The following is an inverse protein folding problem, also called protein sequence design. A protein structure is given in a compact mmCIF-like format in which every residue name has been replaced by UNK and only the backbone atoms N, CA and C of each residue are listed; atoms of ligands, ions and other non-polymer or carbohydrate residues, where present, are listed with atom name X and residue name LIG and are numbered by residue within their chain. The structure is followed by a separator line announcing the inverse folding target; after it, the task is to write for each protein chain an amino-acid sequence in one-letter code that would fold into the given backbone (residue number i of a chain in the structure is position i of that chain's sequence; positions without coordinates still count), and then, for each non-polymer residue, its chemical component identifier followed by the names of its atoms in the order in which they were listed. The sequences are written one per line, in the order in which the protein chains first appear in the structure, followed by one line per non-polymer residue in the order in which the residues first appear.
data_IF_221668050447
#
_entry.id   IF_221668050447
#
_cell.length_a   1.000
_cell.length_b   1.000
_cell.length_c   1.000
_cell.angle_alpha   90.00
_cell.angle_beta   90.00
_cell.angle_gamma   90.00
#
_symmetry.space_group_name_H-M   'P 1'
#
loop_
_entity.id
_entity.type
_entity.pdbx_description
1 polymer ?
#
# COMPACT_ATOMS: atom_id res chain seq x y z
N UNK A 1 24.97 42.91 50.22
CA UNK A 1 25.85 41.92 51.36
C UNK A 1 24.82 40.63 50.81
N UNK A 2 23.89 40.27 49.95
CA UNK A 2 24.98 39.45 48.59
C UNK A 2 25.23 37.85 49.26
N UNK A 3 23.94 36.89 48.84
CA UNK A 3 24.79 35.39 48.78
C UNK A 3 22.75 34.97 48.20
N UNK A 4 23.39 34.68 47.03
CA UNK A 4 21.96 34.03 46.24
C UNK A 4 22.26 32.75 45.85
N UNK A 5 21.00 31.92 45.97
CA UNK A 5 21.05 30.39 45.93
C UNK A 5 21.85 29.84 44.55
N UNK A 6 22.36 28.82 44.39
CA UNK A 6 23.07 27.94 43.32
C UNK A 6 21.82 27.03 42.84
N UNK A 7 21.26 27.24 41.25
CA UNK A 7 20.70 26.15 40.59
C UNK A 7 21.57 25.28 40.40
N UNK A 8 21.32 23.82 40.48
CA UNK A 8 21.97 22.82 40.03
C UNK A 8 20.97 22.52 38.67
N UNK A 9 21.03 21.83 37.55
CA UNK A 9 20.88 21.60 36.58
C UNK A 9 20.73 20.09 36.71
N UNK A 10 20.08 18.87 36.37
CA UNK A 10 20.56 17.79 35.98
C UNK A 10 20.40 17.54 34.62
N UNK A 11 22.24 17.00 34.02
CA UNK A 11 22.42 16.68 33.46
C UNK A 11 21.51 15.12 32.86
N UNK A 12 21.03 14.86 31.99
CA UNK A 12 20.17 13.75 31.21
C UNK A 12 21.39 13.22 30.54
N UNK A 13 21.55 11.99 30.92
CA UNK A 13 22.96 11.27 30.35
C UNK A 13 21.89 10.42 28.85
N UNK A 14 22.11 10.29 27.65
CA UNK A 14 21.71 9.83 26.61
C UNK A 14 22.34 8.72 27.10
N UNK A 15 21.34 7.42 26.92
CA UNK A 15 21.92 6.16 26.61
C UNK A 15 21.71 5.59 25.23
N UNK A 16 23.01 4.98 24.28
CA UNK A 16 22.96 4.46 22.73
C UNK A 16 22.03 3.50 23.05
N UNK A 17 20.94 3.28 22.40
CA UNK A 17 20.40 2.49 22.01
C UNK A 17 20.57 1.22 20.87
N UNK A 18 21.57 0.31 21.39
CA UNK A 18 21.96 -0.51 20.43
C UNK A 18 21.13 -1.21 19.18
N UNK A 19 21.12 -1.12 17.76
CA UNK A 19 20.94 -1.64 16.97
C UNK A 19 21.08 -3.29 16.65
N UNK A 20 20.00 -3.95 16.86
CA UNK A 20 20.40 -5.47 16.58
C UNK A 20 20.12 -5.59 14.99
N UNK A 21 21.37 -5.85 14.39
CA UNK A 21 20.82 -6.11 12.83
C UNK A 21 20.42 -7.38 12.71
N UNK A 22 19.37 -8.12 12.23
CA UNK A 22 19.20 -9.17 11.91
C UNK A 22 19.49 -9.23 10.49
N UNK A 23 20.88 -10.28 10.53
CA UNK A 23 21.38 -10.54 9.27
C UNK A 23 20.93 -11.96 8.84
N UNK A 24 20.00 -11.71 8.06
CA UNK A 24 19.80 -13.11 7.60
C UNK A 24 20.02 -13.25 5.89
N UNK A 25 20.91 -13.94 5.77
CA UNK A 25 21.96 -14.52 4.42
C UNK A 25 21.54 -14.19 3.50
N UNK A 26 22.17 -13.46 2.67
CA UNK A 26 21.88 -13.64 1.23
C UNK A 26 22.08 -14.91 0.65
N UNK A 27 21.34 -15.62 -0.33
CA UNK A 27 22.04 -16.92 -1.33
C UNK A 27 21.42 -16.00 -2.62
N UNK A 28 22.60 -15.77 -3.60
CA UNK A 28 22.38 -14.95 -4.75
C UNK A 28 22.15 -16.39 -5.35
N UNK A 29 20.43 -16.10 -6.00
CA UNK A 29 19.88 -17.00 -7.03
C UNK A 29 19.53 -15.90 -8.31
N UNK A 30 19.78 -15.83 -9.44
CA UNK A 30 19.62 -15.32 -10.40
C UNK A 30 18.54 -14.83 -10.40
N UNK A 31 18.78 -13.51 -11.32
CA UNK A 31 17.56 -12.49 -12.22
C UNK A 31 16.54 -11.65 -11.32
N UNK A 32 17.85 -10.94 -10.44
CA UNK A 32 16.92 -9.35 -9.72
C UNK A 32 16.52 -8.93 -10.97
N UNK A 33 14.66 -9.18 -11.14
CA UNK A 33 14.28 -7.82 -11.58
C UNK A 33 14.15 -6.55 -11.24
N UNK A 34 14.98 -5.42 -11.80
CA UNK A 34 15.11 -4.12 -11.23
C UNK A 34 13.71 -3.76 -10.71
N UNK A 35 13.10 -3.78 -9.61
CA UNK A 35 11.87 -3.49 -8.69
C UNK A 35 12.55 -2.42 -8.78
N UNK A 36 11.67 -1.26 -9.12
CA UNK A 36 11.98 0.38 -8.29
C UNK A 36 11.57 0.85 -6.96
N UNK A 37 9.85 0.13 -6.91
CA UNK A 37 9.78 -0.18 -5.76
C UNK A 37 9.62 -1.53 -5.20
N UNK A 38 10.02 -1.32 -4.07
CA UNK A 38 10.08 -3.12 -3.70
C UNK A 38 8.69 -3.11 -2.67
N UNK A 39 8.14 -4.95 -3.09
CA UNK A 39 6.60 -5.20 -2.05
C UNK A 39 7.09 -4.85 -1.00
N UNK A 40 6.03 -5.00 -0.01
CA UNK A 40 6.51 -4.86 1.30
C UNK A 40 6.58 -6.29 1.91
N UNK A 41 6.91 -6.75 3.34
CA UNK A 41 7.43 -7.33 3.55
C UNK A 41 6.12 -7.92 4.63
N UNK A 42 5.54 -9.29 4.33
CA UNK A 42 5.00 -10.01 5.00
C UNK A 42 5.59 -11.57 5.66
N UNK A 43 5.47 -12.12 6.53
CA UNK A 43 6.17 -13.20 7.44
C UNK A 43 5.90 -14.47 6.81
N UNK A 44 4.21 -14.52 6.51
CA UNK A 44 3.62 -15.72 5.80
C UNK A 44 2.79 -15.63 4.73
N UNK A 45 3.36 -14.80 3.55
CA UNK A 45 2.55 -14.18 2.58
C UNK A 45 3.35 -13.50 1.76
N UNK A 46 3.54 -14.49 0.50
CA UNK A 46 4.35 -14.02 -0.97
C UNK A 46 3.41 -14.12 -2.21
N UNK A 47 4.30 -13.56 -3.04
CA UNK A 47 3.53 -12.69 -4.13
C UNK A 47 3.85 -14.43 -5.11
N UNK A 48 4.01 -15.02 -5.08
CA UNK A 48 4.59 -16.72 -5.85
C UNK A 48 3.60 -17.25 -5.43
N UNK A 49 2.90 -17.62 -4.52
CA UNK A 49 1.56 -18.02 -3.93
C UNK A 49 0.21 -17.94 -4.75
N UNK A 50 0.23 -16.47 -4.87
CA UNK A 50 -0.98 -15.31 -5.10
C UNK A 50 -0.74 -15.84 -6.42
N UNK A 51 0.22 -15.23 -7.58
CA UNK A 51 0.39 -15.66 -9.00
C UNK A 51 -0.10 -17.39 -9.12
N UNK A 52 0.84 -18.42 -8.35
CA UNK A 52 0.53 -19.50 -8.67
C UNK A 52 -1.17 -20.04 -8.12
N UNK A 53 -1.76 -19.33 -7.46
CA UNK A 53 -3.17 -19.61 -7.00
C UNK A 53 -4.45 -18.97 -8.14
N UNK A 54 -4.01 -18.12 -8.75
CA UNK A 54 -4.98 -17.27 -9.90
C UNK A 54 -5.01 -17.61 -11.12
N UNK A 55 -3.23 -18.51 -11.19
CA UNK A 55 -3.20 -19.22 -12.53
C UNK A 55 -3.75 -20.46 -12.48
N UNK A 56 -3.95 -21.12 -11.30
CA UNK A 56 -4.90 -22.06 -11.20
C UNK A 56 -6.22 -22.31 -11.13
N UNK A 57 -7.06 -20.82 -10.20
CA UNK A 57 -8.24 -20.15 -10.88
C UNK A 57 -8.82 -20.26 -12.01
N UNK A 58 -7.89 -19.74 -13.12
CA UNK A 58 -8.03 -19.55 -14.05
C UNK A 58 -8.10 -20.32 -15.58
N UNK A 59 -7.01 -21.10 -15.21
CA UNK A 59 -6.42 -22.59 -15.97
C UNK A 59 -7.20 -23.94 -15.53
N UNK A 60 -7.50 -23.91 -14.57
CA UNK A 60 -7.69 -25.29 -13.87
C UNK A 60 -7.26 -26.62 -14.04
N UNK A 61 -6.99 -27.41 -14.61
CA UNK A 61 -6.23 -29.09 -14.74
C UNK A 61 -6.60 -28.68 -16.36
N UNK A 62 -7.58 -28.65 -16.88
CA UNK A 62 -8.06 -28.65 -18.51
C UNK A 62 -7.08 -27.55 -19.26
N UNK A 63 -6.35 -26.42 -18.96
CA UNK A 63 -5.67 -25.49 -19.81
C UNK A 63 -7.27 -24.32 -20.09
N UNK A 64 -6.12 -23.22 -20.92
CA UNK A 64 -7.26 -22.85 -21.96
C UNK A 64 -7.71 -23.64 -23.43
N UNK A 65 -8.81 -24.25 -23.44
CA UNK A 65 -9.45 -25.04 -24.31
C UNK A 65 -9.65 -24.33 -25.59
N UNK A 66 -10.29 -23.06 -25.35
CA UNK A 66 -10.61 -21.95 -26.93
C UNK A 66 -9.31 -21.86 -27.34
N UNK A 67 -7.57 -21.51 -26.68
CA UNK A 67 -6.41 -21.54 -26.96
C UNK A 67 -5.92 -22.74 -27.63
N UNK A 68 -6.27 -23.87 -27.15
CA UNK A 68 -5.85 -25.27 -27.68
C UNK A 68 -6.95 -25.29 -29.18
N UNK A 69 -7.69 -24.90 -29.18
CA UNK A 69 -8.72 -25.49 -30.06
C UNK A 69 -8.34 -24.18 -31.44
N UNK A 70 -7.72 -23.27 -31.31
CA UNK A 70 -8.06 -21.91 -32.46
C UNK A 70 -6.16 -21.71 -32.35
N UNK A 71 -5.74 -21.64 -31.54
CA UNK A 71 -4.07 -21.60 -31.79
C UNK A 71 -3.20 -22.97 -32.07
N UNK A 72 -2.40 -22.46 -33.45
CA UNK A 72 -1.26 -23.43 -33.24
C UNK A 72 -0.41 -23.64 -32.40
N UNK A 73 0.01 -24.73 -31.64
CA UNK A 73 1.03 -25.02 -30.54
C UNK A 73 2.50 -24.17 -30.72
N UNK A 74 2.50 -24.56 -32.24
CA UNK A 74 4.02 -23.71 -32.25
C UNK A 74 3.84 -21.93 -32.81
N UNK A 75 2.99 -21.55 -33.03
CA UNK A 75 2.66 -20.11 -33.09
C UNK A 75 3.25 -18.82 -31.97
N UNK A 76 4.32 -18.02 -32.61
CA UNK A 76 4.91 -17.25 -32.56
C UNK A 76 3.87 -15.93 -32.20
N UNK A 77 3.93 -15.19 -31.47
CA UNK A 77 3.31 -13.89 -31.64
C UNK A 77 4.20 -12.60 -31.04
N UNK A 78 4.24 -11.34 -30.90
CA UNK A 78 3.91 -9.99 -29.85
C UNK A 78 2.86 -9.79 -29.83
N UNK A 79 2.84 -8.97 -28.63
CA UNK A 79 1.67 -8.73 -27.81
C UNK A 79 2.28 -7.04 -27.31
N UNK A 80 1.63 -6.31 -27.42
CA UNK A 80 1.49 -5.16 -26.46
C UNK A 80 0.41 -4.54 -25.53
N UNK A 81 1.15 -3.93 -24.55
CA UNK A 81 0.37 -3.46 -23.35
C UNK A 81 0.01 -1.99 -23.76
N UNK A 82 -1.19 -2.10 -23.67
CA UNK A 82 -2.32 -0.14 -24.43
C UNK A 82 -2.75 0.06 -22.95
N UNK A 83 -2.27 1.21 -22.59
CA UNK A 83 -3.56 2.10 -21.57
C UNK A 83 -4.49 2.77 -22.24
N UNK A 84 -5.89 2.48 -21.65
CA UNK A 84 -7.40 2.71 -22.03
C UNK A 84 -7.85 3.85 -21.23
N UNK A 85 -6.96 4.72 -20.00
CA UNK A 85 -7.07 5.56 -19.99
C UNK A 85 -6.29 5.91 -19.25
N UNK A 86 -6.30 7.03 -18.61
CA UNK A 86 -5.17 8.08 -18.04
C UNK A 86 -4.72 7.73 -16.39
N UNK A 87 -3.26 7.25 -16.00
CA UNK A 87 -3.25 6.77 -14.87
C UNK A 87 -1.92 6.33 -14.47
N UNK A 88 -1.33 6.05 -13.54
CA UNK A 88 -0.13 5.66 -12.49
C UNK A 88 -0.25 4.00 -12.96
N UNK A 89 0.61 3.66 -13.63
CA UNK A 89 1.11 2.01 -13.95
C UNK A 89 1.50 1.59 -13.02
N UNK A 90 0.97 0.44 -12.33
CA UNK A 90 1.36 -0.48 -11.42
C UNK A 90 1.12 -1.45 -11.42
N UNK A 91 1.90 -2.96 -11.07
CA UNK A 91 2.13 -4.53 -11.79
C UNK A 91 2.87 -4.33 -12.44
N UNK A 92 3.84 -3.79 -13.03
CA UNK A 92 4.61 -3.72 -14.36
C UNK A 92 5.80 -5.12 -14.04
N UNK A 93 6.43 -5.04 -12.15
CA UNK A 93 7.28 -6.13 -11.96
C UNK A 93 6.33 -7.08 -11.42
N UNK A 94 4.99 -7.15 -10.89
CA UNK A 94 4.26 -8.54 -10.78
C UNK A 94 3.84 -8.65 -11.78
N UNK A 95 3.82 -8.33 -13.10
CA UNK A 95 3.89 -9.16 -14.68
C UNK A 95 4.77 -9.67 -14.99
N UNK A 96 6.27 -9.54 -15.03
CA UNK A 96 7.07 -10.40 -15.06
C UNK A 96 7.24 -11.41 -13.98
N UNK A 97 6.98 -11.62 -12.80
CA UNK A 97 6.53 -12.98 -12.16
C UNK A 97 5.73 -13.38 -12.66
N UNK A 98 4.31 -13.05 -13.27
CA UNK A 98 3.31 -13.86 -13.59
C UNK A 98 4.05 -14.66 -15.17
N UNK A 99 4.79 -14.08 -16.23
CA UNK A 99 5.22 -14.13 -17.19
C UNK A 99 6.77 -15.21 -17.14
N UNK A 100 7.49 -14.83 -16.17
CA UNK A 100 8.09 -15.94 -15.81
C UNK A 100 7.83 -17.36 -15.12
N UNK A 101 6.91 -16.83 -14.43
CA UNK A 101 6.23 -18.45 -14.20
C UNK A 101 5.34 -19.38 -14.81
N UNK A 102 4.65 -18.68 -15.87
CA UNK A 102 4.16 -19.58 -16.69
C UNK A 102 4.89 -19.64 -18.28
N UNK A 103 6.12 -19.01 -18.46
CA UNK A 103 7.49 -19.48 -19.03
C UNK A 103 7.60 -18.45 -19.19
N UNK A 104 9.22 -19.14 -19.02
CA UNK A 104 10.68 -18.35 -18.55
C UNK A 104 11.33 -17.94 -20.22
N UNK A 105 10.77 -18.38 -21.21
CA UNK A 105 11.02 -18.13 -22.34
C UNK A 105 10.63 -17.04 -23.27
N UNK A 106 9.28 -16.30 -22.38
CA UNK A 106 8.99 -15.14 -23.31
C UNK A 106 9.60 -14.09 -22.80
N UNK A 107 9.67 -12.83 -23.59
CA UNK A 107 10.13 -11.98 -23.55
C UNK A 107 9.39 -11.19 -23.88
N UNK A 108 10.39 -9.93 -22.22
CA UNK A 108 8.94 -9.23 -21.83
C UNK A 108 9.88 -7.80 -22.24
N UNK A 109 9.59 -7.14 -22.74
CA UNK A 109 10.11 -5.45 -22.51
C UNK A 109 9.04 -4.29 -22.09
N UNK A 110 9.54 -3.40 -21.34
CA UNK A 110 8.72 -2.32 -20.84
C UNK A 110 9.47 -1.27 -21.08
N UNK A 111 8.16 -0.06 -21.61
CA UNK A 111 8.86 1.28 -22.18
C UNK A 111 8.29 2.16 -20.72
N UNK A 112 7.70 1.16 -19.98
CA UNK A 112 7.04 2.22 -18.39
C UNK A 112 7.81 1.12 -17.38
N UNK A 113 7.88 1.79 -16.38
CA UNK A 113 8.10 1.17 -14.86
C UNK A 113 7.05 1.40 -14.08
N UNK A 114 7.05 0.74 -13.46
CA UNK A 114 6.02 0.86 -11.91
C UNK A 114 6.11 2.23 -11.51
N UNK A 115 5.16 2.86 -11.47
CA UNK A 115 4.78 4.68 -10.88
C UNK A 115 4.87 6.17 -12.07
N UNK A 116 5.12 5.06 -13.31
CA UNK A 116 5.40 5.99 -14.19
C UNK A 116 3.78 6.35 -14.65
N UNK A 117 3.61 8.04 -15.30
CA UNK A 117 2.34 8.24 -15.66
C UNK A 117 2.14 7.69 -17.08
N UNK A 118 0.90 7.35 -17.33
CA UNK A 118 0.50 6.86 -18.84
C UNK A 118 -1.10 7.81 -19.30
N UNK A 119 -1.01 7.87 -20.87
CA UNK A 119 -2.02 8.37 -21.20
C UNK A 119 -3.02 7.85 -21.91
N UNK A 120 -4.27 7.56 -22.05
CA UNK A 120 -4.78 7.14 -22.98
C UNK A 120 -4.22 6.49 -24.56
N UNK A 121 -4.21 5.46 -24.78
CA UNK A 121 -3.06 5.31 -26.02
C UNK A 121 -1.79 4.56 -26.02
N UNK A 122 -1.50 4.92 -25.00
CA UNK A 122 0.02 4.85 -24.90
C UNK A 122 0.37 3.11 -24.73
N UNK A 123 1.47 2.74 -25.74
CA UNK A 123 1.82 1.37 -25.77
C UNK A 123 2.73 1.84 -24.58
N UNK A 124 2.91 0.98 -23.68
CA UNK A 124 3.65 0.92 -22.25
C UNK A 124 4.80 -0.22 -22.38
N UNK A 125 4.31 -1.47 -22.76
CA UNK A 125 4.94 -2.98 -22.34
C UNK A 125 5.06 -3.50 -23.58
N UNK A 126 5.81 -4.38 -24.50
CA UNK A 126 5.39 -5.79 -25.05
C UNK A 126 6.14 -6.76 -24.78
N UNK A 127 5.52 -8.04 -25.24
CA UNK A 127 5.53 -9.47 -24.41
C UNK A 127 5.59 -10.29 -26.08
N UNK A 128 6.81 -10.82 -26.46
CA UNK A 128 6.79 -12.08 -27.61
C UNK A 128 7.72 -13.34 -27.12
N UNK A 129 6.57 -14.02 -27.74
CA UNK A 129 7.09 -15.77 -27.73
C UNK A 129 5.68 -16.79 -28.12
N UNK A 130 5.83 -17.74 -27.32
CA UNK A 130 4.49 -18.77 -28.07
C UNK A 130 3.05 -17.86 -27.63
N UNK A 131 2.13 -18.01 -28.55
CA UNK A 131 1.18 -17.92 -28.09
C UNK A 131 0.25 -18.12 -27.25
N UNK A 132 0.28 -19.69 -26.58
CA UNK A 132 -0.31 -20.21 -25.67
C UNK A 132 -0.01 -19.44 -24.45
N UNK A 133 1.59 -18.87 -24.01
CA UNK A 133 1.89 -18.98 -22.78
C UNK A 133 1.16 -17.34 -22.72
N UNK A 134 1.49 -16.61 -23.96
CA UNK A 134 1.19 -15.04 -23.18
C UNK A 134 -0.41 -15.22 -23.23
N UNK A 135 -1.64 -16.04 -24.17
CA UNK A 135 -3.23 -15.98 -23.82
C UNK A 135 -2.81 -16.35 -22.56
N UNK A 136 -2.66 -17.32 -21.99
CA UNK A 136 -2.73 -18.04 -20.78
C UNK A 136 -2.72 -17.31 -19.66
N UNK A 137 -1.51 -16.37 -19.82
CA UNK A 137 -1.04 -15.74 -18.83
C UNK A 137 -1.81 -14.50 -18.44
N UNK A 138 -2.57 -13.83 -19.72
CA UNK A 138 -3.09 -12.25 -19.91
C UNK A 138 -4.58 -12.10 -19.27
N UNK A 139 -5.57 -12.79 -18.98
CA UNK A 139 -6.49 -12.25 -18.03
C UNK A 139 -5.71 -11.96 -16.50
N UNK A 140 -5.28 -12.96 -15.95
CA UNK A 140 -4.44 -13.05 -14.37
C UNK A 140 -3.81 -12.16 -14.70
N UNK A 141 -2.58 -11.86 -15.40
CA UNK A 141 -1.67 -10.21 -15.23
C UNK A 141 -2.49 -9.28 -15.41
N UNK A 142 -3.67 -8.68 -16.25
CA UNK A 142 -3.98 -7.74 -16.74
C UNK A 142 -4.99 -7.74 -15.26
N UNK A 143 -5.91 -8.58 -14.49
CA UNK A 143 -6.48 -8.16 -13.35
C UNK A 143 -5.80 -7.88 -12.30
N UNK A 144 -4.33 -8.25 -11.81
CA UNK A 144 -3.84 -7.48 -10.99
C UNK A 144 -3.26 -6.10 -11.61
N UNK A 145 -2.45 -5.77 -12.72
CA UNK A 145 -2.16 -4.60 -13.16
C UNK A 145 -3.21 -3.61 -13.48
N UNK A 146 -4.14 -3.75 -13.77
CA UNK A 146 -5.46 -3.18 -13.98
C UNK A 146 -5.99 -2.44 -12.06
N UNK A 147 -5.47 -3.24 -11.60
CA UNK A 147 -6.34 -3.43 -9.74
C UNK A 147 -5.13 -2.38 -9.23
N UNK A 148 -3.99 -2.92 -9.34
CA UNK A 148 -2.89 -2.26 -9.01
C UNK A 148 -2.87 -0.79 -9.29
N UNK A 149 -2.84 -0.95 -10.66
CA UNK A 149 -2.70 0.78 -11.19
C UNK A 149 -4.19 1.36 -10.77
N UNK A 150 -5.49 0.89 -10.75
CA UNK A 150 -6.29 1.79 -10.13
C UNK A 150 -5.90 2.36 -8.53
N UNK A 151 -5.28 1.81 -7.73
CA UNK A 151 -4.64 1.77 -6.86
C UNK A 151 -3.55 3.06 -6.72
N UNK A 152 -2.99 2.51 -7.87
CA UNK A 152 -2.18 3.71 -7.56
C UNK A 152 -2.29 5.20 -8.03
N UNK A 153 -3.40 5.17 -8.94
CA UNK A 153 -3.51 6.46 -9.44
C UNK A 153 -4.51 6.92 -8.44
N UNK A 154 -5.34 6.67 -7.73
CA UNK A 154 -6.03 7.06 -6.81
C UNK A 154 -5.03 7.40 -5.86
N UNK A 155 -4.30 6.88 -5.25
CA UNK A 155 -3.12 6.82 -3.91
C UNK A 155 -1.91 8.25 -4.61
N UNK A 156 -1.72 8.44 -5.87
CA UNK A 156 -1.33 9.48 -6.42
C UNK A 156 -2.16 10.79 -6.28
N UNK A 157 -3.42 11.02 -6.67
CA UNK A 157 -4.27 12.06 -6.55
C UNK A 157 -4.33 12.25 -5.32
N UNK A 158 -4.49 11.19 -4.57
CA UNK A 158 -4.93 12.12 -3.11
C UNK A 158 -3.52 12.27 -2.73
N UNK A 159 -2.20 11.71 -2.63
CA UNK A 159 -1.35 12.10 -1.96
C UNK A 159 -0.82 13.53 -2.42
N UNK A 160 -0.97 13.95 -3.44
CA UNK A 160 -0.89 15.32 -4.45
C UNK A 160 -1.78 16.37 -3.49
N UNK A 161 -3.14 16.04 -3.46
CA UNK A 161 -3.84 16.85 -2.86
C UNK A 161 -3.68 17.15 -1.37
N UNK A 162 -3.47 15.93 -0.41
CA UNK A 162 -2.90 16.21 1.26
C UNK A 162 -2.00 17.03 1.49
N UNK A 163 -0.92 17.01 0.63
CA UNK A 163 0.21 17.70 0.84
C UNK A 163 -0.01 18.80 1.73
N UNK A 164 0.97 19.46 3.16
CA UNK A 164 1.59 18.22 3.06
C UNK A 164 1.56 17.03 4.45
N UNK A 165 0.91 16.23 4.42
CA UNK A 165 0.35 15.40 5.25
C UNK A 165 0.25 14.09 3.97
N UNK A 166 0.95 13.06 4.73
CA UNK A 166 1.00 11.60 4.11
C UNK A 166 0.05 10.86 4.03
N UNK A 167 -0.85 10.14 2.97
CA UNK A 167 -1.27 9.28 2.79
C UNK A 167 -0.93 7.76 3.12
N UNK A 168 -2.14 7.41 3.91
CA UNK A 168 -2.28 6.17 4.22
C UNK A 168 -3.45 5.08 3.69
N UNK A 169 -3.09 3.96 3.20
CA UNK A 169 -3.82 3.05 2.80
C UNK A 169 -4.24 2.29 4.65
N UNK A 170 -4.98 1.14 5.02
CA UNK A 170 -5.70 0.43 6.04
C UNK A 170 -5.72 -1.03 6.05
N UNK A 171 -6.10 -1.49 6.70
CA UNK A 171 -6.12 -3.53 6.73
C UNK A 171 -7.83 -3.73 5.72
N UNK A 172 -8.40 -2.63 5.27
CA UNK A 172 -9.68 -2.62 4.58
C UNK A 172 -8.99 -2.90 3.20
N UNK A 173 -8.75 -3.91 2.88
CA UNK A 173 -7.88 -4.82 1.61
C UNK A 173 -8.86 -6.21 0.89
N UNK A 174 -8.41 -6.33 -0.33
CA UNK A 174 -8.98 -7.64 -1.02
C UNK A 174 -8.92 -8.91 0.06
N UNK A 175 -9.24 -9.37 0.48
CA UNK A 175 -9.04 -10.71 0.69
C UNK A 175 -8.01 -11.60 0.21
N UNK A 176 -6.99 -12.22 0.95
CA UNK A 176 -5.72 -13.16 -0.05
C UNK A 176 -5.05 -11.68 -0.98
N UNK A 177 -5.29 -10.40 -0.87
CA UNK A 177 -4.31 -9.03 -2.12
C UNK A 177 -4.13 -8.07 -1.42
N UNK A 178 -3.72 -7.94 -0.12
CA UNK A 178 -2.75 -7.22 0.97
C UNK A 178 -1.71 -6.77 0.43
N UNK A 179 -0.99 -7.71 0.09
CA UNK A 179 0.59 -6.73 -0.55
C UNK A 179 0.14 -6.70 -1.35
N UNK A 180 -0.51 -6.93 -2.65
CA UNK A 180 -0.76 -6.48 -3.61
C UNK A 180 -1.32 -5.03 -3.38
N UNK A 181 -2.15 -4.98 -2.88
CA UNK A 181 -3.16 -3.80 -2.89
C UNK A 181 -2.13 -2.86 -1.71
N UNK A 182 -1.63 -2.94 -0.78
CA UNK A 182 -0.26 -2.25 -0.03
C UNK A 182 0.85 -1.61 -0.95
N UNK A 183 1.39 -2.94 -1.87
CA UNK A 183 2.46 -2.06 -3.22
C UNK A 183 2.00 -1.14 -4.13
N UNK A 184 0.64 -1.36 -4.28
CA UNK A 184 0.11 -0.23 -5.37
C UNK A 184 0.12 0.90 -4.78
N UNK A 185 -0.56 1.15 -3.22
CA UNK A 185 -0.28 2.24 -2.86
C UNK A 185 0.98 2.82 -2.40
N UNK A 186 2.61 2.38 -2.35
CA UNK A 186 3.63 2.48 -2.52
C UNK A 186 4.14 3.14 -3.91
N UNK A 187 3.46 2.51 -4.68
CA UNK A 187 3.83 2.83 -6.45
C UNK A 187 3.42 3.83 -6.87
N UNK A 188 2.01 4.61 -6.05
CA UNK A 188 1.56 5.55 -6.44
C UNK A 188 1.77 6.98 -5.34
N UNK A 189 2.85 7.09 -4.84
CA UNK A 189 3.59 7.60 -3.37
C UNK A 189 2.83 7.76 -2.21
N UNK A 190 1.64 7.32 -1.70
CA UNK A 190 1.65 6.55 -0.54
C UNK A 190 2.34 6.16 0.68
N UNK A 191 2.24 5.82 1.86
CA UNK A 191 2.38 5.15 2.56
C UNK A 191 2.58 4.30 3.19
N UNK A 192 2.46 2.90 3.58
CA UNK A 192 1.86 1.48 4.44
C UNK A 192 1.69 1.97 5.75
N UNK A 193 0.45 2.42 6.16
CA UNK A 193 0.27 1.57 7.95
C UNK A 193 0.39 0.34 8.10
N UNK A 194 0.07 -0.52 8.84
CA UNK A 194 0.23 -1.57 9.60
C UNK A 194 -0.23 -2.78 8.45
N UNK A 195 0.98 -3.56 8.24
CA UNK A 195 0.49 -4.97 7.63
C UNK A 195 -0.40 -5.36 8.05
N UNK A 196 -0.41 -5.90 9.22
CA UNK A 196 -1.37 -7.22 9.89
C UNK A 196 -1.68 -6.85 11.57
N UNK A 197 -2.17 -7.49 12.40
CA UNK A 197 -2.39 -7.20 13.86
C UNK A 197 -1.27 -7.42 14.52
N UNK A 198 0.16 -7.63 13.63
CA UNK A 198 1.57 -8.38 14.37
C UNK A 198 2.66 -7.16 14.23
N UNK A 199 2.30 -6.49 13.40
CA UNK A 199 3.79 -5.35 13.29
C UNK A 199 3.71 -4.28 14.10
N UNK A 200 2.30 -3.67 14.79
CA UNK A 200 2.01 -2.85 15.40
C UNK A 200 0.40 -2.43 16.39
N UNK A 201 1.03 -2.46 17.29
CA UNK A 201 -0.46 -2.06 18.20
C UNK A 201 -1.16 -0.91 17.72
N UNK A 202 -2.52 -1.09 17.66
CA UNK A 202 -4.29 -0.23 17.42
C UNK A 202 -4.97 -0.42 18.09
N UNK A 203 -5.04 0.72 19.50
CA UNK A 203 -5.77 0.85 20.21
C UNK A 203 -7.03 1.53 19.77
N UNK A 204 -8.58 0.70 19.50
CA UNK A 204 -9.34 1.31 18.76
C UNK A 204 -10.47 1.26 20.22
N UNK A 205 -11.62 1.90 19.86
CA UNK A 205 -12.97 1.84 20.70
C UNK A 205 -13.20 0.56 21.29
N UNK A 206 -13.28 -0.41 20.52
CA UNK A 206 -13.65 -1.55 21.68
C UNK A 206 -12.26 -2.01 22.41
N UNK A 207 -11.44 -1.42 22.43
CA UNK A 207 -10.00 -2.13 23.33
C UNK A 207 -10.37 -1.20 24.36
N UNK A 208 -10.62 0.29 24.51
CA UNK A 208 -11.07 1.28 25.12
C UNK A 208 -11.76 1.23 26.31
N UNK A 209 -12.91 0.36 25.28
CA UNK A 209 -14.32 0.07 26.30
C UNK A 209 -14.17 -0.88 27.06
N UNK A 210 -13.55 -2.38 26.52
CA UNK A 210 -12.87 -3.25 26.67
C UNK A 210 -11.72 -3.02 28.50
N UNK A 211 -11.02 -2.50 27.95
CA UNK A 211 -10.05 -1.97 29.48
C UNK A 211 -10.46 -0.81 30.25
N UNK A 212 -11.38 -0.39 30.35
CA UNK A 212 -12.69 0.86 31.16
C UNK A 212 -11.51 1.84 30.97
N UNK A 213 -11.45 2.23 29.83
CA UNK A 213 -11.32 3.76 29.56
C UNK A 213 -9.78 3.82 28.62
N UNK A 214 -9.57 5.00 27.88
CA UNK A 214 -8.43 4.90 27.12
C UNK A 214 -6.64 4.99 27.81
N UNK A 215 -6.76 5.55 28.96
CA UNK A 215 -5.46 5.43 29.67
C UNK A 215 -5.36 4.27 29.96
N UNK A 216 -6.14 3.64 30.63
CA UNK A 216 -6.48 1.87 30.91
C UNK A 216 -5.97 0.59 29.69
N UNK A 217 -6.30 1.29 28.91
CA UNK A 217 -5.89 0.44 27.54
C UNK A 217 -4.27 0.96 27.31
N UNK A 218 -3.98 2.47 26.66
CA UNK A 218 -2.63 2.59 26.67
C UNK A 218 -1.66 2.19 27.46
N UNK A 219 -2.17 1.90 28.91
CA UNK A 219 -1.07 1.53 30.13
C UNK A 219 -1.08 0.35 29.80
N UNK A 220 -2.47 -0.68 29.67
CA UNK A 220 -1.97 -2.06 29.54
C UNK A 220 -1.13 -2.31 28.73
N UNK A 221 -1.11 -1.73 27.25
CA UNK A 221 -0.12 -2.02 26.13
C UNK A 221 1.18 -2.07 26.38
N UNK A 222 1.78 -0.69 27.11
CA UNK A 222 2.76 -0.38 27.54
C UNK A 222 3.12 -1.38 28.54
N UNK A 223 2.34 -2.10 29.35
CA UNK A 223 3.00 -2.87 30.46
C UNK A 223 3.54 -4.29 29.76
N UNK A 224 2.51 -4.67 28.97
CA UNK A 224 2.32 -6.19 28.14
C UNK A 224 3.88 -5.91 27.16
N UNK A 225 4.07 -4.64 26.17
CA UNK A 225 5.07 -4.32 25.00
C UNK A 225 6.65 -4.59 26.03
N UNK A 226 6.72 -4.14 27.55
CA UNK A 226 7.44 -4.25 28.44
C UNK A 226 7.99 -5.32 28.93
N UNK A 227 6.86 -6.24 29.64
CA UNK A 227 6.92 -7.40 30.11
C UNK A 227 7.47 -8.36 29.13
N UNK A 228 6.88 -8.28 27.63
CA UNK A 228 7.32 -8.74 26.67
C UNK A 228 8.77 -8.81 25.57
N UNK A 229 9.12 -7.63 26.71
CA UNK A 229 10.44 -7.28 25.46
C UNK A 229 9.96 -7.04 23.94
N UNK A 230 9.05 -6.54 23.50
CA UNK A 230 8.66 -6.06 22.55
C UNK A 230 8.85 -4.86 22.24
N UNK A 231 9.36 -4.49 21.01
CA UNK A 231 9.99 -3.32 20.13
C UNK A 231 8.73 -3.21 19.25
N UNK A 232 7.67 -2.03 18.92
CA UNK A 232 6.34 -2.01 18.08
C UNK A 232 6.16 -0.96 18.28
N UNK A 233 5.42 -0.11 17.17
CA UNK A 233 5.03 1.48 17.26
C UNK A 233 3.75 1.20 17.78
N UNK A 234 3.23 2.29 18.71
CA UNK A 234 1.97 1.92 19.41
C UNK A 234 0.87 3.25 18.49
N UNK A 235 -0.23 3.11 18.23
CA UNK A 235 -1.45 3.86 17.87
C UNK A 235 -2.20 3.77 18.69
N UNK A 236 -3.39 4.82 18.66
CA UNK A 236 -4.58 4.97 19.90
C UNK A 236 -5.56 5.76 19.41
N UNK A 237 -6.67 5.03 18.90
CA UNK A 237 -7.81 5.89 18.36
C UNK A 237 -8.61 6.85 19.37
N UNK A 238 -8.50 8.25 19.22
CA UNK A 238 -9.20 9.37 19.80
C UNK A 238 -10.44 9.75 18.94
N UNK A 239 -11.26 9.75 19.36
CA UNK A 239 -12.99 10.48 19.02
C UNK A 239 -12.89 12.26 19.27
N UNK A 240 -12.40 12.54 20.44
CA UNK A 240 -12.98 13.33 21.25
C UNK A 240 -11.97 14.57 21.38
N UNK A 241 -11.78 15.89 21.42
CA UNK A 241 -10.34 16.77 22.76
C UNK A 241 -9.85 15.69 24.31
N UNK A 242 -11.10 15.57 24.97
CA UNK A 242 -11.16 14.76 26.12
C UNK A 242 -10.22 13.71 25.94
N UNK A 243 -10.53 13.10 25.12
CA UNK A 243 -10.19 11.63 25.10
C UNK A 243 -8.41 11.90 24.45
N UNK A 244 -8.19 12.93 23.68
CA UNK A 244 -6.85 13.56 23.23
C UNK A 244 -5.74 13.65 24.53
N UNK A 245 -6.82 14.75 25.54
CA UNK A 245 -6.15 15.26 26.36
C UNK A 245 -5.50 14.33 27.10
N UNK A 246 -6.75 12.86 27.80
CA UNK A 246 -6.30 12.27 28.55
C UNK A 246 -4.92 11.34 28.14
N UNK A 247 -4.82 11.17 27.14
CA UNK A 247 -3.73 10.72 26.59
C UNK A 247 -2.33 10.84 26.66
N UNK A 248 -2.13 12.57 26.43
CA UNK A 248 -1.61 12.99 26.77
C UNK A 248 -0.82 13.26 28.40
N UNK A 249 -2.13 13.60 28.89
CA UNK A 249 -2.03 13.13 30.41
C UNK A 249 -1.42 12.60 30.84
N UNK A 250 -1.90 11.52 30.64
CA UNK A 250 -0.80 9.85 30.74
C UNK A 250 0.47 9.74 30.25
N UNK A 251 0.69 10.46 29.06
CA UNK A 251 2.30 10.43 28.38
C UNK A 251 3.23 11.53 29.37
N UNK A 252 2.63 12.33 29.92
CA UNK A 252 3.38 13.10 30.60
C UNK A 252 3.96 12.97 31.98
N UNK A 253 3.00 12.13 32.27
CA UNK A 253 3.51 11.51 33.90
C UNK A 253 3.99 9.88 33.76
N UNK A 254 3.90 9.66 32.95
CA UNK A 254 4.34 7.69 32.53
C UNK A 254 5.18 7.80 31.30
N UNK A 255 6.40 6.41 31.69
CA UNK A 255 7.38 6.58 30.27
C UNK A 255 5.92 5.26 29.40
N UNK A 256 5.81 5.78 28.26
CA UNK A 256 4.66 5.32 27.36
C UNK A 256 5.74 4.97 25.89
N UNK A 257 5.01 3.69 25.47
CA UNK A 257 5.03 2.96 23.85
C UNK A 257 4.18 3.80 22.58
N UNK A 258 3.74 4.64 23.07
CA UNK A 258 2.74 5.31 21.84
C UNK A 258 3.58 6.47 21.30
N UNK A 259 3.35 5.92 20.11
CA UNK A 259 4.00 6.65 18.76
C UNK A 259 3.37 8.03 18.20
N UNK A 260 1.29 7.05 17.92
CA UNK A 260 0.89 7.87 17.12
C UNK A 260 -0.79 7.81 17.53
N UNK A 261 -0.80 9.20 17.16
CA UNK A 261 -2.49 9.58 17.93
C UNK A 261 -3.57 9.84 16.36
N UNK A 262 -4.46 8.64 16.09
CA UNK A 262 -5.54 8.72 15.27
C UNK A 262 -6.60 9.22 16.01
N UNK A 263 -6.89 10.66 15.12
CA UNK A 263 -8.02 11.45 15.41
C UNK A 263 -9.22 10.83 14.26
N UNK A 264 -10.13 10.28 15.10
CA UNK A 264 -10.76 9.35 14.32
C UNK A 264 -12.30 10.20 14.11
N UNK A 265 -13.00 10.46 12.80
CA UNK A 265 -14.39 11.18 12.60
C UNK A 265 -13.75 12.77 13.29
N UNK A 266 -12.91 13.48 13.48
CA UNK A 266 -12.75 14.60 13.64
C UNK A 266 -13.03 15.76 12.31
N UNK A 267 -13.68 15.22 11.12
CA UNK A 267 -13.44 15.97 10.24
C UNK A 267 -15.25 15.71 9.47
N UNK A 268 -16.04 17.30 9.38
CA UNK A 268 -17.58 17.03 9.78
C UNK A 268 -17.88 17.45 8.41
N UNK A 269 -18.76 16.72 7.46
CA UNK A 269 -19.57 17.14 5.99
C UNK A 269 -20.56 18.52 6.70
N UNK A 270 -20.65 19.33 5.99
CA UNK A 270 -21.26 20.75 5.81
C UNK A 270 -22.26 20.65 4.51
N UNK A 271 -23.26 21.05 4.65
CA UNK A 271 -24.72 20.98 3.74
C UNK A 271 -23.90 21.64 2.26
N UNK A 272 -22.84 22.76 2.42
CA UNK A 272 -22.61 23.31 1.39
C UNK A 272 -21.65 22.27 0.41
N UNK A 273 -21.07 21.13 0.47
CA UNK A 273 -19.89 20.50 0.13
C UNK A 273 -18.75 20.38 0.69
N UNK A 274 -18.52 21.64 1.58
CA UNK A 274 -17.63 21.25 2.58
C UNK A 274 -16.92 20.57 3.31
N UNK A 275 -15.90 20.45 4.14
CA UNK A 275 -15.95 19.66 5.84
C UNK A 275 -15.16 20.85 6.87
N UNK A 276 -15.65 20.28 7.37
CA UNK A 276 -15.02 21.34 9.10
C UNK A 276 -14.04 20.51 9.35
N UNK A 277 -12.65 21.15 9.79
CA UNK A 277 -11.78 20.45 10.20
C UNK A 277 -11.01 21.03 11.73
N UNK A 278 -12.42 21.82 12.38
CA UNK A 278 -12.08 23.00 13.25
C UNK A 278 -11.17 21.52 14.39
N UNK A 279 -11.97 20.87 14.59
CA UNK A 279 -11.66 19.75 15.90
C UNK A 279 -10.49 19.42 15.11
N UNK A 280 -10.19 19.06 14.27
CA UNK A 280 -9.16 18.07 13.90
C UNK A 280 -7.87 19.33 14.07
N UNK A 281 -8.15 20.43 13.99
CA UNK A 281 -6.95 21.31 13.81
C UNK A 281 -6.53 21.37 15.74
N UNK A 282 -7.77 21.75 16.73
CA UNK A 282 -7.60 21.99 17.58
C UNK A 282 -6.44 20.99 18.54
N UNK A 283 -6.93 19.51 18.14
CA UNK A 283 -6.21 17.66 18.23
C UNK A 283 -5.09 18.46 17.96
N UNK A 284 -4.72 18.39 16.43
CA UNK A 284 -3.09 18.71 16.65
C UNK A 284 -2.38 20.00 17.13
N UNK A 285 -3.01 20.60 17.60
CA UNK A 285 -2.49 22.07 17.98
C UNK A 285 -2.14 21.22 19.32
N UNK A 286 -3.07 20.96 20.04
CA UNK A 286 -2.86 20.48 21.75
C UNK A 286 -2.19 19.16 21.72
N UNK A 287 -1.70 18.12 20.80
CA UNK A 287 -0.69 17.17 20.77
C UNK A 287 0.45 18.04 20.34
N UNK A 288 0.65 18.90 19.53
CA UNK A 288 1.89 19.84 19.68
C UNK A 288 3.28 19.19 19.27
N UNK A 289 2.79 18.80 18.07
CA UNK A 289 4.46 17.74 17.93
C UNK A 289 4.83 16.65 18.79
N UNK A 290 4.06 16.38 19.98
CA UNK A 290 4.36 15.05 20.50
C UNK A 290 4.30 13.89 20.03
N UNK A 291 3.59 13.55 19.73
CA UNK A 291 3.18 12.61 18.59
C UNK A 291 2.86 12.53 16.96
N UNK A 292 3.29 11.53 16.73
CA UNK A 292 2.70 11.47 15.20
C UNK A 292 0.88 11.55 15.21
N UNK A 293 0.02 12.25 14.31
CA UNK A 293 -0.98 12.56 13.96
C UNK A 293 -1.64 11.59 12.50
N UNK A 294 -2.61 10.99 12.89
CA UNK A 294 -3.22 10.32 11.50
C UNK A 294 -5.03 10.34 11.79
N UNK A 295 -5.03 11.73 10.68
CA UNK A 295 -6.65 11.73 10.29
C UNK A 295 -7.51 10.72 9.89
N UNK A 296 -8.18 10.11 10.66
CA UNK A 296 -9.27 9.02 9.95
C UNK A 296 -10.77 9.50 10.11
N UNK A 297 -11.44 8.54 8.89
CA UNK A 297 -12.67 8.70 8.55
C UNK A 297 -13.36 9.60 7.25
N UNK A 298 -14.15 8.91 7.18
CA UNK A 298 -14.85 9.46 5.29
C UNK A 298 -13.81 10.45 4.67
N UNK A 299 -12.43 10.30 4.82
CA UNK A 299 -11.58 10.86 3.57
C UNK A 299 -12.38 10.50 2.19
N UNK A 300 -12.00 11.24 1.50
CA UNK A 300 -12.47 11.36 0.02
C UNK A 300 -11.61 12.36 -1.10
N UNK A 301 -11.40 12.48 -1.98
CA UNK A 301 -10.62 12.98 -3.24
C UNK A 301 -11.15 14.52 -3.02
N UNK A 302 -12.30 14.94 -2.48
CA UNK A 302 -12.96 15.97 -2.63
C UNK A 302 -12.41 17.05 -1.24
N UNK A 303 -12.30 15.71 -0.18
CA UNK A 303 -12.25 16.54 1.27
C UNK A 303 -10.31 16.63 1.54
N UNK A 304 -9.89 15.31 1.20
CA UNK A 304 -8.67 15.26 1.77
C UNK A 304 -7.78 16.50 1.82
N UNK A 305 -7.52 17.47 0.75
CA UNK A 305 -7.39 18.35 0.41
C UNK A 305 -7.08 18.96 2.04
N UNK A 306 -8.24 19.87 2.49
CA UNK A 306 -8.67 20.61 3.83
C UNK A 306 -8.03 19.82 4.98
N UNK A 307 -8.00 18.72 4.62
CA UNK A 307 -7.61 17.93 6.23
C UNK A 307 -6.26 17.51 6.16
N UNK A 308 -5.90 17.73 5.10
CA UNK A 308 -3.86 17.61 4.78
C UNK A 308 -4.04 18.89 5.33
N UNK A 309 -4.19 20.42 5.15
CA UNK A 309 -3.85 21.86 5.72
C UNK A 309 -4.07 21.84 7.13
N UNK A 310 -4.66 20.85 7.95
CA UNK A 310 -4.97 20.99 9.16
C UNK A 310 -3.76 20.76 10.24
N UNK A 311 -2.49 20.07 9.64
CA UNK A 311 -1.59 20.07 9.71
C UNK A 311 -1.08 18.58 10.69
N UNK A 312 -2.03 17.16 10.14
CA UNK A 312 -1.70 16.19 10.97
C UNK A 312 -0.92 16.03 9.85
N UNK A 313 0.15 15.15 10.80
CA UNK A 313 1.42 14.06 9.78
C UNK A 313 0.81 12.75 9.20
N UNK A 314 -0.25 12.36 9.15
CA UNK A 314 -0.81 11.33 8.34
C UNK A 314 -2.11 11.69 8.06
N UNK A 315 -3.07 10.98 6.52
CA UNK A 315 -4.52 10.57 6.37
C UNK A 315 -4.90 9.34 6.13
N UNK A 316 -5.09 8.76 6.77
CA UNK A 316 -5.16 7.17 6.20
C UNK A 316 -6.52 7.27 5.69
N UNK A 317 -6.80 6.69 4.46
CA UNK A 317 -8.32 6.19 3.71
C UNK A 317 -8.23 4.50 3.19
N UNK A 318 -9.46 4.13 3.58
CA UNK A 318 -9.71 2.86 3.27
C UNK A 318 -10.22 2.82 1.74
N UNK A 319 -10.95 3.83 1.29
CA UNK A 319 -11.11 3.86 0.09
C UNK A 319 -10.40 3.50 -1.28
N UNK A 320 -8.97 3.72 -0.92
CA UNK A 320 -7.61 3.39 -1.83
C UNK A 320 -7.78 1.57 -2.07
N UNK A 321 -8.28 0.78 -1.26
CA UNK A 321 -8.09 -0.54 -1.38
C UNK A 321 -8.90 -1.62 -1.09
N UNK A 322 -10.19 -0.61 -0.79
CA UNK A 322 -11.57 -1.24 -0.96
C UNK A 322 -12.64 -0.77 -1.58
N UNK A 323 -12.51 0.06 -2.35
CA UNK A 323 -13.11 0.46 -3.46
C UNK A 323 -12.61 0.88 -4.68
N UNK A 324 -11.85 0.43 -4.92
CA UNK A 324 -10.96 0.22 -6.66
C UNK A 324 -11.69 0.44 -7.67
N UNK A 325 -11.38 1.30 -8.15
CA UNK A 325 -11.28 1.48 -9.75
C UNK A 325 -10.95 1.14 -10.55
N UNK A 326 -10.74 -0.06 -11.23
CA UNK A 326 -9.26 -0.60 -11.95
C UNK A 326 -8.96 0.49 -13.05
N UNK A 327 -8.11 0.17 -13.34
CA UNK A 327 -7.22 1.16 -14.42
C UNK A 327 -7.72 0.38 -15.94
N UNK A 328 -8.41 0.65 -16.87
CA UNK A 328 -8.69 0.29 -18.07
C UNK A 328 -7.41 0.20 -18.84
N UNK A 329 -7.02 -1.28 -19.32
CA UNK A 329 -5.21 -2.00 -19.87
C UNK A 329 -5.53 -2.91 -20.46
N UNK A 330 -5.46 -2.80 -21.56
CA UNK A 330 -5.43 -3.93 -22.76
C UNK A 330 -4.00 -4.46 -22.70
N UNK A 331 -3.65 -6.15 -22.96
CA UNK A 331 -2.58 -6.95 -23.80
C UNK A 331 -3.71 -7.12 -25.26
N UNK A 332 -3.01 -6.09 -26.41
CA UNK A 332 -3.14 -6.54 -27.66
C UNK A 332 -1.93 -6.98 -28.53
N UNK A 333 -2.40 -8.40 -29.02
CA UNK A 333 -1.69 -9.16 -29.74
C UNK A 333 -1.55 -8.78 -31.63
N UNK A 334 -0.29 -8.44 -31.60
CA UNK A 334 -0.08 -7.41 -33.29
C UNK A 334 -0.08 -8.65 -34.29
N UNK A 335 -1.82 -8.70 -34.91
CA UNK A 335 -2.77 -9.59 -35.97
C UNK A 335 -1.44 -9.70 -36.98
N UNK A 336 -0.67 -8.48 -37.94
CA UNK A 336 -0.28 -8.89 -38.92
C UNK A 336 0.97 -9.48 -39.13
N UNK A 337 1.79 -9.62 -37.76
CA UNK A 337 3.24 -10.76 -37.61
C UNK A 337 2.53 -12.40 -37.16
N UNK A 338 1.30 -12.11 -36.85
CA UNK A 338 0.45 -13.47 -36.78
C UNK A 338 0.08 -13.87 -37.98
N UNK A 339 -0.65 -13.38 -38.88
CA UNK A 339 -1.27 -13.26 -40.40
C UNK A 339 0.32 -13.61 -41.54
N UNK A 340 0.88 -13.01 -41.10
CA UNK A 340 2.07 -13.29 -42.15
C UNK A 340 2.91 -14.86 -41.68
N UNK A 341 3.05 -15.38 -40.33
CA UNK A 341 3.37 -16.33 -40.31
C UNK A 341 2.00 -17.21 -40.38
N UNK A 342 0.69 -16.99 -40.50
CA UNK A 342 0.07 -17.97 -41.24
C UNK A 342 0.26 -18.29 -42.97
N UNK A 343 0.42 -17.38 -43.72
CA UNK A 343 0.57 -17.01 -44.76
C UNK A 343 1.93 -18.31 -45.23
N UNK A 344 2.97 -17.95 -44.57
CA UNK A 344 4.38 -18.45 -44.66
C UNK A 344 4.22 -20.03 -44.28
N UNK A 345 2.91 -20.67 -43.30
CA UNK A 345 2.93 -21.88 -42.72
C UNK A 345 1.68 -22.30 -43.33
N UNK A 346 1.01 -21.96 -44.73
CA UNK A 346 0.02 -22.12 -45.44
C UNK A 346 -1.45 -22.53 -44.43
N UNK A 347 -1.63 -21.52 -43.71
CA UNK A 347 -2.72 -21.42 -42.00
C UNK A 347 -3.61 -20.37 -42.51
N UNK A 348 -3.41 -19.79 -43.43
CA UNK A 348 -4.18 -18.20 -43.49
C UNK A 348 -4.93 -18.24 -44.84
#
# INVERSE_FOLDING_TARGET
MISVSRFLSPQFYAIPRSFVKMSASATQTAGEVSMGIKPPSHPTYDLKAVIKLALAEDAGHTGDVTCMATIPFDMEVEAYFLAKEDGIVAGVALADMIFEHVDPSLKVEWMRKDGDYVHKGLKFGKVSGNAHKIVVAERVLLNFMQRMSGIATLTKLMADAASPACILETRKTAPGLRLVDKWAVLIGGGRNHRMGLFDMVMIKDNHISAAGGIVNAVKSVDEYLKQKNLEMDVEVETRTLEEVKEVLEYASGSETRLTRIMLDNMVVPLENGDVDVTMLKDAVELINGRFETEASGNVTLETVHKIGQSGVTFISSGALTHSVKALDISLKIDTELALEVGRRTKRA
#
